data_IF_408587124654
#
_entry.id   IF_408587124654
#
_cell.length_a   1.000
_cell.length_b   1.000
_cell.length_c   1.000
_cell.angle_alpha   90.00
_cell.angle_beta   90.00
_cell.angle_gamma   90.00
#
_symmetry.space_group_name_H-M   'P 1'
#
loop_
_entity.id
_entity.type
_entity.pdbx_description
1 polymer ?
#
# COMPACT_ATOMS: atom_id res chain seq x y z
N UNK A 1 -15.12 5.07 2.19
CA UNK A 1 -15.58 4.63 1.33
C UNK A 1 -17.18 5.00 1.14
N UNK A 2 -17.49 5.65 -0.10
CA UNK A 2 -19.04 6.75 -0.13
C UNK A 2 -19.61 6.15 -1.63
N UNK A 3 -18.68 5.60 -2.39
CA UNK A 3 -18.86 5.44 -3.90
C UNK A 3 -18.09 4.37 -4.32
N UNK A 4 -18.68 3.43 -5.11
CA UNK A 4 -18.23 2.63 -5.76
C UNK A 4 -17.01 2.31 -7.43
N UNK A 5 -16.94 1.55 -8.11
CA UNK A 5 -16.06 1.56 -8.78
C UNK A 5 -16.98 1.81 -10.16
N UNK A 6 -18.37 1.31 -10.09
CA UNK A 6 -19.38 1.41 -11.00
C UNK A 6 -20.01 2.73 -10.96
N UNK A 7 -20.15 3.11 -10.28
CA UNK A 7 -20.08 5.21 -10.13
C UNK A 7 -19.34 5.76 -10.87
N UNK A 8 -18.22 5.47 -11.64
CA UNK A 8 -17.46 6.20 -12.33
C UNK A 8 -17.59 4.63 -13.92
N UNK A 9 -16.38 5.99 -15.38
CA UNK A 9 -15.96 5.19 -16.04
C UNK A 9 -15.19 4.21 -16.14
N UNK A 10 -14.93 3.22 -16.69
CA UNK A 10 -13.40 2.56 -16.49
C UNK A 10 -12.00 3.30 -16.51
N UNK A 11 -12.05 4.37 -17.48
CA UNK A 11 -10.85 5.14 -17.83
C UNK A 11 -10.79 6.16 -16.20
N UNK A 12 -11.33 5.89 -15.57
CA UNK A 12 -11.70 6.91 -14.17
C UNK A 12 -10.47 6.20 -13.15
N UNK A 13 -9.60 7.00 -12.29
CA UNK A 13 -8.55 6.22 -11.59
C UNK A 13 -9.72 5.31 -10.39
N UNK A 14 -10.30 5.77 -10.30
CA UNK A 14 -11.79 4.68 -9.25
C UNK A 14 -12.80 4.14 -9.84
N UNK A 15 -12.43 3.76 -11.59
CA UNK A 15 -13.81 3.24 -11.75
C UNK A 15 -13.18 1.65 -11.66
N UNK A 16 -11.76 1.42 -11.96
CA UNK A 16 -11.17 0.29 -12.27
C UNK A 16 -11.60 -0.67 -11.02
N UNK A 17 -12.21 -2.00 -11.95
CA UNK A 17 -12.77 -3.12 -10.41
C UNK A 17 -11.41 -3.44 -9.85
N UNK A 18 -10.58 -3.88 -10.58
CA UNK A 18 -9.20 -4.21 -10.02
C UNK A 18 -8.57 -3.18 -8.61
N UNK A 19 -9.59 -2.10 -8.36
CA UNK A 19 -8.96 -1.27 -7.05
C UNK A 19 -10.15 -1.18 -5.65
N UNK A 20 -10.92 -1.78 -6.57
CA UNK A 20 -12.46 -1.89 -5.87
C UNK A 20 -12.37 -3.36 -4.79
N UNK A 21 -12.90 -3.91 -3.50
CA UNK A 21 -13.23 -4.41 -2.94
C UNK A 21 -14.67 -4.72 -2.87
N UNK A 22 -15.29 -5.40 -4.13
CA UNK A 22 -16.95 -4.92 -3.62
C UNK A 22 -17.31 -6.07 -2.22
N UNK A 23 -16.68 -7.16 -2.07
CA UNK A 23 -17.27 -8.08 -0.68
C UNK A 23 -16.98 -6.68 0.49
N UNK A 24 -16.67 -5.85 0.51
CA UNK A 24 -15.79 -5.31 1.42
C UNK A 24 -16.48 -4.00 1.51
N UNK A 25 -16.75 -3.22 0.30
CA UNK A 25 -17.17 -2.04 0.00
C UNK A 25 -16.55 -1.13 0.08
N UNK A 26 -15.20 -1.41 0.07
CA UNK A 26 -13.73 -0.57 0.14
C UNK A 26 -13.07 -0.60 -1.02
N UNK A 27 -12.68 0.92 -1.38
CA UNK A 27 -11.22 0.89 -2.30
C UNK A 27 -9.92 0.17 -1.90
N UNK A 28 -9.29 -0.37 -2.35
CA UNK A 28 -7.58 -0.48 -2.50
C UNK A 28 -7.16 0.81 -2.56
N UNK A 29 -6.37 1.03 -1.32
CA UNK A 29 -5.32 2.22 -0.57
C UNK A 29 -4.11 1.89 -1.44
N UNK A 30 -3.65 0.66 -0.93
CA UNK A 30 -2.22 0.02 -1.13
C UNK A 30 -2.46 -1.24 -1.49
N UNK A 31 -1.24 -1.78 -2.66
CA UNK A 31 -1.51 -3.28 -3.25
C UNK A 31 0.46 -3.88 -3.20
N UNK A 32 0.60 -4.29 -2.83
CA UNK A 32 1.86 -4.99 -2.73
C UNK A 32 1.48 -6.86 -3.14
N UNK A 33 2.09 -7.09 -4.41
CA UNK A 33 2.23 -8.21 -4.84
C UNK A 33 3.25 -8.59 -5.26
N UNK A 34 4.05 -9.54 -4.28
CA UNK A 34 5.55 -10.18 -4.86
C UNK A 34 5.52 -11.62 -5.20
N UNK A 35 6.16 -12.27 -5.96
CA UNK A 35 6.53 -13.76 -5.62
C UNK A 35 7.71 -13.52 -4.75
N UNK A 36 8.26 -15.25 -3.94
CA UNK A 36 9.53 -15.32 -3.46
C UNK A 36 10.04 -16.19 -3.46
N UNK A 37 11.39 -16.43 -3.42
CA UNK A 37 12.41 -17.36 -3.25
C UNK A 37 12.92 -17.67 -1.83
N UNK A 38 12.72 -18.93 -1.68
CA UNK A 38 13.28 -19.27 -0.06
C UNK A 38 13.95 -20.31 0.03
N UNK A 39 14.32 -21.29 -1.06
CA UNK A 39 15.26 -22.03 -1.13
C UNK A 39 16.93 -21.83 -1.98
N UNK A 40 16.33 -20.36 -2.40
CA UNK A 40 17.90 -19.69 -2.91
C UNK A 40 18.29 -20.42 -4.23
N UNK A 41 16.80 -20.75 -5.18
CA UNK A 41 17.14 -21.68 -6.54
C UNK A 41 17.13 -20.32 -7.71
N UNK A 42 16.88 -19.59 -7.19
CA UNK A 42 16.78 -18.60 -8.14
C UNK A 42 15.37 -18.24 -8.85
N UNK A 43 14.17 -19.47 -8.50
CA UNK A 43 13.03 -19.22 -8.99
C UNK A 43 12.27 -18.51 -7.99
N UNK A 44 11.14 -17.45 -7.85
CA UNK A 44 10.60 -17.28 -7.29
C UNK A 44 8.90 -17.67 -7.28
N UNK A 45 9.24 -18.74 -7.01
CA UNK A 45 7.48 -19.57 -6.90
C UNK A 45 7.19 -20.07 -5.89
N UNK A 46 7.65 -19.88 -4.77
CA UNK A 46 7.40 -20.83 -3.61
C UNK A 46 6.39 -20.49 -2.85
N UNK A 47 6.06 -18.54 -2.76
CA UNK A 47 4.72 -18.30 -2.65
C UNK A 47 4.33 -17.05 -2.78
N UNK A 48 3.17 -16.83 -2.65
CA UNK A 48 2.74 -15.30 -3.80
C UNK A 48 2.51 -14.65 -2.07
N UNK A 49 2.82 -13.54 -2.08
CA UNK A 49 2.77 -12.62 -1.10
C UNK A 49 1.39 -11.36 -1.47
N UNK A 50 0.61 -11.39 -0.88
CA UNK A 50 -0.98 -10.52 -1.84
C UNK A 50 -1.45 -9.76 -0.50
N UNK A 51 -0.28 -8.27 -0.37
CA UNK A 51 -0.99 -7.49 0.41
C UNK A 51 -1.87 -6.38 -0.12
N UNK A 52 -3.31 -6.03 0.12
CA UNK A 52 -3.84 -5.39 -0.75
C UNK A 52 -4.90 -4.79 0.68
N UNK A 53 -4.53 -3.78 1.28
CA UNK A 53 -5.15 -3.05 1.89
C UNK A 53 -6.04 -1.60 1.68
N UNK A 54 -7.26 -2.44 2.45
CA UNK A 54 -8.44 -1.54 2.22
C UNK A 54 -9.82 -1.54 3.21
N UNK A 55 -10.33 -0.67 3.39
CA UNK A 55 -11.90 -0.61 4.76
C UNK A 55 -11.31 0.84 5.18
N UNK A 56 -12.63 1.28 5.91
CA UNK A 56 -12.51 2.96 5.99
C UNK A 56 -11.26 2.42 7.57
N UNK A 57 -11.07 1.63 8.73
CA UNK A 57 -10.13 1.25 9.22
C UNK A 57 -8.65 1.67 9.16
N UNK A 58 -8.58 0.98 7.52
CA UNK A 58 -6.74 1.15 7.06
C UNK A 58 -6.98 2.12 6.79
N UNK A 59 -7.40 3.35 6.44
CA UNK A 59 -7.20 4.48 6.02
C UNK A 59 -5.99 5.34 7.09
N UNK A 60 -5.51 6.07 6.21
CA UNK A 60 -3.96 6.57 6.84
C UNK A 60 -3.82 8.27 6.31
N UNK A 61 -3.27 9.43 6.69
CA UNK A 61 -3.42 10.22 6.60
C UNK A 61 -1.64 10.56 6.65
N UNK A 62 -0.56 10.98 6.00
CA UNK A 62 0.42 11.40 6.08
C UNK A 62 0.82 12.90 5.58
N UNK A 63 1.50 13.59 6.30
CA UNK A 63 1.63 15.20 6.80
C UNK A 63 3.06 14.97 6.24
N UNK A 64 3.65 15.47 4.80
CA UNK A 64 4.95 16.11 4.87
C UNK A 64 5.29 17.32 4.87
N UNK A 65 5.50 17.85 6.14
CA UNK A 65 6.16 19.47 5.60
C UNK A 65 7.61 20.07 5.30
N UNK A 66 7.14 20.04 3.89
CA UNK A 66 8.43 21.01 3.00
C UNK A 66 8.21 22.01 2.55
N UNK A 67 9.22 22.62 2.27
CA UNK A 67 9.22 23.78 1.26
C UNK A 67 9.72 23.82 0.17
N UNK A 68 8.32 24.33 -1.16
CA UNK A 68 8.23 24.27 -2.47
C UNK A 68 8.65 25.09 -2.73
N UNK A 69 9.49 25.66 -3.39
CA UNK A 69 9.87 26.87 -4.41
C UNK A 69 9.08 26.61 -5.56
N UNK A 70 7.57 27.43 -5.98
CA UNK A 70 7.19 27.04 -7.20
C UNK A 70 7.42 28.56 -8.25
N UNK A 71 8.04 28.60 -9.00
CA UNK A 71 8.35 29.73 -10.32
C UNK A 71 7.81 29.96 -11.34
N UNK A 72 7.20 30.82 -11.69
CA UNK A 72 6.60 31.60 -12.94
C UNK A 72 7.18 30.49 -14.18
N UNK A 73 6.31 30.31 -14.97
CA UNK A 73 7.07 29.15 -16.22
C UNK A 73 8.09 28.29 -16.10
N UNK A 74 7.97 27.56 -14.83
CA UNK A 74 8.70 26.55 -14.63
C UNK A 74 8.18 25.43 -13.79
N UNK A 75 8.99 24.12 -13.79
CA UNK A 75 8.23 22.93 -13.38
C UNK A 75 9.11 22.59 -12.39
N UNK A 76 8.34 22.82 -10.74
CA UNK A 76 8.55 21.84 -9.32
C UNK A 76 8.27 20.39 -9.57
N UNK A 77 9.08 19.80 -9.45
CA UNK A 77 9.01 18.30 -9.11
C UNK A 77 9.59 18.42 -7.60
N UNK A 78 8.52 17.42 -7.17
CA UNK A 78 8.78 16.78 -5.25
C UNK A 78 8.61 15.56 -5.65
N UNK A 79 9.55 14.85 -5.48
CA UNK A 79 9.89 13.10 -5.40
C UNK A 79 9.53 12.83 -3.76
N UNK A 80 8.41 11.95 -4.19
CA UNK A 80 8.54 11.04 -2.93
C UNK A 80 9.39 9.79 -3.10
N UNK A 81 10.33 9.54 -1.83
CA UNK A 81 10.62 8.35 -1.32
C UNK A 81 9.71 7.21 -0.41
N UNK A 82 9.71 5.74 -0.90
CA UNK A 82 9.12 5.13 0.21
C UNK A 82 9.70 4.14 0.49
N UNK A 83 10.17 3.70 1.85
CA UNK A 83 11.23 2.34 1.73
C UNK A 83 10.25 1.19 2.53
N UNK A 84 10.50 0.32 1.26
CA UNK A 84 9.20 -0.60 1.63
C UNK A 84 10.40 -1.83 2.64
N UNK A 85 10.97 -1.93 3.22
CA UNK A 85 11.49 -2.34 4.26
C UNK A 85 10.93 -1.80 5.68
N UNK A 86 10.78 -0.84 5.45
CA UNK A 86 9.72 0.06 6.38
C UNK A 86 8.42 -0.32 6.72
N UNK A 87 7.93 -0.62 5.86
CA UNK A 87 6.61 -0.90 5.43
C UNK A 87 6.60 -2.33 5.95
N UNK A 88 7.71 -3.70 5.52
CA UNK A 88 7.45 -4.88 5.95
C UNK A 88 8.34 -5.04 7.27
N UNK A 89 7.88 -4.14 8.30
CA UNK A 89 8.34 -4.45 9.22
C UNK A 89 7.49 -4.46 10.43
N UNK A 90 7.62 -5.75 11.34
CA UNK A 90 6.60 -5.47 12.81
C UNK A 90 6.71 -4.69 13.80
N UNK A 91 5.68 -4.91 14.61
CA UNK A 91 5.85 -3.63 15.92
C UNK A 91 6.74 -3.11 16.68
N UNK A 92 7.41 -4.51 16.34
CA UNK A 92 9.25 -4.81 17.19
C UNK A 92 10.29 -4.22 15.98
N UNK A 93 10.24 -3.80 15.30
CA UNK A 93 10.77 -3.62 14.15
C UNK A 93 11.55 -4.33 13.58
N UNK A 94 11.63 -5.67 13.68
CA UNK A 94 11.66 -7.61 13.44
C UNK A 94 10.85 -7.49 11.68
N UNK A 95 12.03 -8.00 10.48
CA UNK A 95 11.08 -8.08 9.43
C UNK A 95 9.75 -8.88 9.46
N UNK A 96 8.87 -8.83 8.74
CA UNK A 96 7.53 -9.80 8.68
C UNK A 96 7.51 -11.11 8.12
N UNK A 97 7.23 -12.38 8.75
CA UNK A 97 7.15 -13.17 8.43
C UNK A 97 6.37 -13.28 6.97
N UNK A 98 6.78 -13.06 6.21
CA UNK A 98 6.25 -13.81 4.86
C UNK A 98 5.55 -14.86 4.57
N UNK A 99 5.80 -15.92 4.85
CA UNK A 99 5.23 -17.17 4.89
C UNK A 99 4.55 -17.55 5.44
N UNK A 100 4.07 -17.03 7.12
CA UNK A 100 3.39 -17.03 7.80
C UNK A 100 1.91 -15.88 7.70
N UNK A 101 2.42 -15.00 6.83
CA UNK A 101 1.81 -14.08 6.56
C UNK A 101 1.37 -13.61 5.59
N UNK A 102 0.84 -14.50 4.23
CA UNK A 102 1.15 -14.36 2.90
C UNK A 102 0.00 -12.88 2.24
N UNK A 103 -0.88 -12.65 3.09
CA UNK A 103 -1.80 -11.64 2.77
C UNK A 103 -2.46 -11.09 3.55
N UNK A 104 -3.51 -10.23 3.29
CA UNK A 104 -3.93 -9.42 4.33
C UNK A 104 -5.87 -9.50 3.77
N UNK A 105 -5.86 -10.44 3.06
CA UNK A 105 -7.48 -10.85 2.52
C UNK A 105 -8.34 -11.07 3.63
N UNK A 106 -8.57 -10.79 4.48
CA UNK A 106 -9.19 -11.07 5.54
C UNK A 106 -10.02 -9.77 6.40
N UNK A 107 -11.28 -9.42 5.89
CA UNK A 107 -12.18 -7.99 6.85
C UNK A 107 -12.35 -8.34 8.12
N UNK A 108 -12.19 -9.73 8.37
CA UNK A 108 -12.45 -9.82 10.04
C UNK A 108 -11.55 -9.75 10.86
N UNK A 109 -10.32 -9.52 10.32
CA UNK A 109 -8.71 -9.52 10.61
C UNK A 109 -7.93 -8.38 10.27
N UNK A 110 -7.65 -7.16 10.50
CA UNK A 110 -7.51 -6.35 9.91
C UNK A 110 -5.94 -5.97 10.27
N UNK A 111 -5.59 -6.49 11.15
CA UNK A 111 -4.37 -6.38 12.30
C UNK A 111 -3.24 -6.35 11.46
N UNK A 112 -2.86 -6.81 10.36
CA UNK A 112 -1.65 -6.62 9.56
C UNK A 112 -2.04 -5.48 8.71
N UNK A 113 -2.85 -5.87 7.99
CA UNK A 113 -3.31 -4.68 7.21
C UNK A 113 -3.42 -3.12 7.52
N UNK A 114 -3.40 -2.99 8.66
CA UNK A 114 -3.78 -1.80 9.60
C UNK A 114 -2.18 -1.51 9.93
N UNK A 115 -1.34 -2.69 10.11
CA UNK A 115 0.28 -2.16 10.34
C UNK A 115 0.45 -1.76 9.37
N UNK A 116 0.41 -2.74 8.26
CA UNK A 116 1.33 -2.17 7.12
C UNK A 116 0.86 -0.84 6.59
N UNK A 117 -0.01 0.08 6.88
CA UNK A 117 -1.08 1.15 6.53
C UNK A 117 -0.09 2.32 7.69
N UNK A 118 -0.01 1.78 8.80
CA UNK A 118 0.38 2.43 9.40
C UNK A 118 2.24 2.67 9.32
N UNK A 119 3.19 1.56 8.69
CA UNK A 119 4.27 1.78 8.68
C UNK A 119 4.15 2.47 7.08
N UNK A 120 3.42 2.08 5.86
CA UNK A 120 3.67 3.24 4.82
C UNK A 120 3.53 4.72 5.06
N UNK A 121 2.60 5.18 5.89
CA UNK A 121 2.17 6.64 6.29
C UNK A 121 3.29 7.27 7.01
N UNK A 122 4.20 6.45 7.83
CA UNK A 122 5.50 6.76 8.42
C UNK A 122 6.94 6.52 7.36
N UNK A 123 6.57 5.90 6.73
CA UNK A 123 7.95 5.50 5.70
C UNK A 123 7.85 6.60 4.93
N UNK A 124 6.55 7.09 4.52
CA UNK A 124 7.41 8.43 3.05
C UNK A 124 7.60 9.84 3.71
N UNK A 125 8.21 9.68 2.90
CA UNK A 125 9.07 10.77 3.17
C UNK A 125 9.27 12.02 1.30
N UNK A 126 9.74 13.58 1.79
CA UNK A 126 10.04 14.18 0.36
C UNK A 126 11.89 13.50 0.31
N UNK A 127 12.25 13.27 -0.73
CA UNK A 127 13.48 12.84 -1.11
C UNK A 127 14.22 14.04 -1.13
N UNK A 128 15.54 13.79 -0.68
CA UNK A 128 16.10 15.08 -0.71
C UNK A 128 17.42 15.06 -1.82
#
# INVERSE_FOLDING_TARGET
NATKESDYEDTHPLGRESHYWSAWGSYIFSMTNAKIDTDGDGQHDDASILYHTGSDEAYRTAILNTQVAVLKDEQTRVVLSIDLAEILKTASGEPIDLLANPNTHDISNLTLANQLMDNFAASLEVAK
#
